data_IF_525689206943
#
_entry.id   IF_525689206943
#
_cell.length_a   1.000
_cell.length_b   1.000
_cell.length_c   1.000
_cell.angle_alpha   90.00
_cell.angle_beta   90.00
_cell.angle_gamma   90.00
#
_symmetry.space_group_name_H-M   'P 1'
#
loop_
_entity.id
_entity.type
_entity.pdbx_description
1 polymer ?
#
# COMPACT_ATOMS: atom_id res chain seq x y z
N UNK A 1 15.65 20.34 3.13
CA UNK A 1 15.06 18.88 4.07
C UNK A 1 15.93 17.58 3.55
N UNK A 2 17.02 17.51 4.31
CA UNK A 2 17.78 16.26 3.52
C UNK A 2 16.70 15.07 3.30
N UNK A 3 17.18 14.38 2.04
CA UNK A 3 16.46 13.66 1.51
C UNK A 3 16.53 12.42 2.44
N UNK A 4 17.52 12.20 2.83
CA UNK A 4 17.72 10.74 4.06
C UNK A 4 17.10 11.38 5.17
N UNK A 5 16.37 11.93 5.73
CA UNK A 5 15.45 12.87 7.10
C UNK A 5 14.01 12.43 6.48
N UNK A 6 13.73 12.84 5.21
CA UNK A 6 12.42 12.58 4.52
C UNK A 6 12.68 10.89 4.44
N UNK A 7 13.35 10.39 4.06
CA UNK A 7 13.05 8.70 3.86
C UNK A 7 12.71 8.06 5.41
N UNK A 8 13.90 8.40 6.26
CA UNK A 8 13.75 8.22 7.48
C UNK A 8 12.53 8.30 8.19
N UNK A 9 11.85 9.16 8.32
CA UNK A 9 10.70 9.76 8.77
C UNK A 9 9.68 9.32 8.05
N UNK A 10 9.89 9.18 7.25
CA UNK A 10 8.39 8.02 6.05
C UNK A 10 8.56 6.79 6.65
N UNK A 11 9.26 6.59 6.55
CA UNK A 11 9.74 4.17 6.43
C UNK A 11 9.86 4.53 7.67
N UNK A 12 10.10 5.10 9.12
CA UNK A 12 9.80 4.86 10.17
C UNK A 12 7.97 4.44 10.82
N UNK A 13 7.37 5.57 10.22
CA UNK A 13 6.01 5.74 10.28
C UNK A 13 4.98 4.30 9.30
N UNK A 14 5.55 4.61 8.24
CA UNK A 14 5.09 3.63 7.57
C UNK A 14 5.65 2.14 8.04
N UNK A 15 6.53 1.53 8.52
CA UNK A 15 6.97 0.46 9.49
C UNK A 15 6.48 0.21 10.80
N UNK A 16 5.84 1.19 11.07
CA UNK A 16 5.14 0.84 12.56
C UNK A 16 3.86 0.97 12.45
N UNK A 17 2.74 1.59 11.07
CA UNK A 17 1.81 1.40 10.85
C UNK A 17 1.32 -0.01 10.21
N UNK A 18 2.68 -0.62 9.61
CA UNK A 18 2.71 -2.02 9.07
C UNK A 18 2.81 -2.82 9.91
N UNK A 19 3.13 -2.71 10.79
CA UNK A 19 3.29 -4.01 11.88
C UNK A 19 2.25 -3.67 13.06
N UNK A 20 0.96 -2.39 13.11
CA UNK A 20 0.79 -3.02 14.23
C UNK A 20 -1.50 -2.96 13.05
N UNK A 21 -0.90 -2.85 11.59
CA UNK A 21 -2.17 -2.60 11.29
C UNK A 21 -1.88 -4.58 10.41
N UNK A 22 -0.74 -4.93 10.79
CA UNK A 22 -0.99 -6.43 10.23
C UNK A 22 -1.40 -7.58 11.25
N UNK A 23 -0.43 -7.14 12.46
CA UNK A 23 -1.37 -7.88 13.61
C UNK A 23 -3.05 -7.31 13.81
N UNK A 24 -3.36 -6.60 13.92
CA UNK A 24 -4.60 -6.12 13.95
C UNK A 24 -5.42 -6.89 12.59
N UNK A 25 -5.14 -6.56 11.52
CA UNK A 25 -5.48 -7.50 10.50
C UNK A 25 -5.94 -8.70 10.81
N UNK A 26 -4.65 -9.50 10.73
CA UNK A 26 -4.55 -11.18 11.54
C UNK A 26 -5.42 -11.55 12.51
N UNK A 27 -5.03 -10.67 13.87
CA UNK A 27 -6.27 -10.88 14.74
C UNK A 27 -7.66 -10.51 14.81
N UNK A 28 -8.03 -9.92 13.51
CA UNK A 28 -9.63 -9.37 13.40
C UNK A 28 -10.00 -10.12 12.60
N UNK A 29 -9.57 -10.78 11.50
CA UNK A 29 -10.07 -11.72 10.42
C UNK A 29 -9.65 -12.99 9.71
N UNK A 30 -8.47 -13.47 11.25
CA UNK A 30 -8.08 -14.83 11.22
C UNK A 30 -7.42 -15.10 10.68
N UNK A 31 -7.01 -16.45 10.70
CA UNK A 31 -5.65 -17.53 10.03
C UNK A 31 -6.22 -17.66 8.58
N UNK A 32 -7.45 -17.94 8.07
CA UNK A 32 -7.38 -18.37 7.21
C UNK A 32 -6.79 -18.37 5.62
N UNK A 33 -6.97 -16.75 5.73
CA UNK A 33 -5.74 -16.31 4.60
C UNK A 33 -4.70 -14.92 5.44
N UNK A 34 -3.63 -14.89 5.36
CA UNK A 34 -2.34 -13.68 5.80
C UNK A 34 -3.31 -12.50 5.50
N UNK A 35 -4.78 -11.96 6.18
CA UNK A 35 -5.46 -10.65 6.22
C UNK A 35 -4.63 -9.21 6.57
N UNK A 36 -3.34 -9.82 7.22
CA UNK A 36 -2.82 -8.38 8.12
C UNK A 36 -2.05 -8.21 6.61
N UNK A 37 -0.97 -9.25 6.03
CA UNK A 37 -0.40 -8.67 4.99
C UNK A 37 -1.62 -7.84 3.89
N UNK A 38 -2.41 -8.58 3.43
CA UNK A 38 -3.63 -8.26 2.27
C UNK A 38 -3.85 -6.88 2.72
N UNK A 39 -4.09 -6.64 4.11
CA UNK A 39 -4.91 -5.10 4.64
C UNK A 39 -4.38 -4.40 4.56
N UNK A 40 -2.34 -4.51 4.80
CA UNK A 40 -1.93 -3.20 4.95
C UNK A 40 -1.03 -3.19 3.38
N UNK A 41 -1.49 -4.26 1.92
CA UNK A 41 -1.20 -4.03 1.09
C UNK A 41 -2.37 -3.38 0.05
N UNK A 42 -3.33 -3.51 0.48
CA UNK A 42 -5.31 -2.89 -0.10
C UNK A 42 -4.52 -1.54 0.50
N UNK A 43 -4.72 -1.03 1.58
CA UNK A 43 -4.52 0.22 2.34
C UNK A 43 -3.43 1.29 1.56
N UNK A 44 -2.56 0.62 1.20
CA UNK A 44 -1.33 0.98 0.81
C UNK A 44 -1.42 1.53 -0.61
N UNK A 45 -2.38 0.67 -1.30
CA UNK A 45 -2.74 0.61 -2.84
C UNK A 45 -3.46 1.71 -2.94
N UNK A 46 -4.99 2.15 -1.93
CA UNK A 46 -5.53 2.56 -1.90
C UNK A 46 -5.41 4.48 -1.42
N UNK A 47 -4.44 4.60 -0.96
CA UNK A 47 -3.23 5.63 0.00
C UNK A 47 -2.61 6.15 -1.54
N UNK A 48 -1.48 5.23 -2.13
CA UNK A 48 -0.97 5.62 -3.56
C UNK A 48 -2.19 6.17 -4.42
N UNK A 49 -3.38 5.90 -4.62
CA UNK A 49 -4.05 5.95 -5.38
C UNK A 49 -4.91 7.50 -5.12
N UNK A 50 -5.23 7.58 -4.02
CA UNK A 50 -5.75 9.14 -3.76
C UNK A 50 -4.53 10.09 -4.07
N UNK A 51 -3.12 9.42 -3.59
CA UNK A 51 -1.47 10.60 -3.73
C UNK A 51 -2.23 10.80 -5.00
N UNK A 52 -1.81 9.58 -6.16
CA UNK A 52 -1.80 9.59 -7.70
C UNK A 52 -2.98 10.63 -7.92
N UNK A 53 -4.16 10.78 -7.38
CA UNK A 53 -5.83 11.75 -7.99
C UNK A 53 -5.19 13.00 -7.94
N UNK A 54 -4.80 13.10 -6.68
CA UNK A 54 -4.24 14.54 -5.67
C UNK A 54 -3.34 15.30 -7.10
N UNK A 55 -2.36 14.30 -7.36
CA UNK A 55 -1.26 14.88 -7.89
C UNK A 55 -1.58 15.29 -9.78
N UNK A 56 -2.20 14.25 -10.00
CA UNK A 56 -3.12 14.88 -11.13
C UNK A 56 -3.68 15.95 -11.67
N UNK A 57 -4.65 16.04 -10.50
CA UNK A 57 -5.60 17.36 -10.49
C UNK A 57 -4.82 18.90 -10.14
N UNK A 58 -3.58 18.69 -9.05
CA UNK A 58 -2.74 19.81 -9.03
C UNK A 58 -1.24 19.93 -9.86
N UNK A 59 -0.87 18.98 -10.00
CA UNK A 59 0.03 18.96 -10.49
C UNK A 59 0.36 18.34 -12.04
N UNK A 60 -0.89 17.82 -12.49
CA UNK A 60 -1.18 17.47 -14.00
C UNK A 60 -0.41 16.08 -14.18
N UNK A 61 0.92 15.53 -13.42
CA UNK A 61 1.24 14.41 -12.89
C UNK A 61 1.62 14.35 -11.86
N UNK A 62 2.17 12.92 -11.25
CA UNK A 62 2.77 12.60 -9.87
C UNK A 62 4.24 13.19 -9.89
N UNK A 63 5.01 12.97 -11.49
CA UNK A 63 6.36 13.40 -11.70
C UNK A 63 6.59 14.86 -11.01
N UNK A 64 5.68 15.92 -11.32
CA UNK A 64 5.18 17.17 -11.35
C UNK A 64 5.05 17.94 -9.90
N UNK A 65 4.98 16.49 -8.95
CA UNK A 65 4.37 17.08 -7.53
C UNK A 65 6.03 16.98 -6.59
N UNK A 66 6.29 17.90 -6.12
CA UNK A 66 7.27 18.07 -5.43
C UNK A 66 8.24 17.08 -4.51
N UNK A 67 9.50 16.97 -4.89
CA UNK A 67 10.16 15.71 -4.92
C UNK A 67 10.34 15.32 -3.34
N UNK A 68 10.13 16.56 -2.38
CA UNK A 68 10.00 15.99 -1.52
C UNK A 68 9.26 15.43 -0.51
N UNK A 69 7.65 15.37 -1.07
CA UNK A 69 6.58 15.14 -1.01
C UNK A 69 6.23 13.40 -1.34
N UNK A 70 6.97 13.21 -2.79
CA UNK A 70 7.20 11.92 -3.38
C UNK A 70 8.24 11.17 -2.32
N UNK A 71 9.04 11.41 -2.00
CA UNK A 71 10.47 11.36 -1.02
C UNK A 71 9.86 10.37 0.57
N UNK A 72 8.59 11.33 0.99
CA UNK A 72 8.54 11.41 2.12
C UNK A 72 7.18 10.16 2.31
N UNK A 73 6.40 10.20 1.57
CA UNK A 73 5.19 9.53 1.22
C UNK A 73 5.13 8.33 0.82
N UNK A 74 5.17 8.45 -0.91
CA UNK A 74 5.56 7.09 -1.33
C UNK A 74 6.84 6.21 -1.08
N UNK A 75 8.44 7.14 -1.24
CA UNK A 75 9.20 6.20 -1.33
C UNK A 75 9.77 5.62 0.54
N UNK A 76 9.01 6.47 1.50
CA UNK A 76 9.13 6.54 2.84
C UNK A 76 8.26 5.91 3.17
N UNK A 77 7.06 6.41 3.32
CA UNK A 77 5.68 6.08 3.95
C UNK A 77 5.17 4.62 3.34
N UNK A 78 5.03 4.62 2.33
CA UNK A 78 4.18 4.00 1.46
C UNK A 78 5.26 2.44 0.99
N UNK A 79 6.73 2.96 0.92
CA UNK A 79 7.64 1.80 0.49
C UNK A 79 7.59 1.02 2.28
N UNK A 80 7.46 1.37 2.89
CA UNK A 80 8.17 1.17 4.18
C UNK A 80 6.59 0.44 4.55
N UNK A 81 5.17 1.05 4.27
CA UNK A 81 4.16 0.11 4.51
C UNK A 81 3.26 -1.12 4.11
N UNK A 82 3.93 -0.91 2.45
CA UNK A 82 3.32 -2.20 1.86
C UNK A 82 4.92 -3.31 1.93
N UNK A 83 4.40 -4.58 1.01
CA UNK A 83 5.64 -5.38 1.79
C UNK A 83 4.62 -6.60 0.20
N UNK A 84 5.76 -6.93 -0.62
CA UNK A 84 6.10 -7.66 -1.67
C UNK A 84 6.38 -9.06 -1.12
N UNK A 85 7.50 -9.07 -0.38
CA UNK A 85 8.22 -10.03 0.15
C UNK A 85 7.55 -11.15 1.34
N UNK A 86 6.76 -10.48 2.10
CA UNK A 86 5.37 -11.19 2.86
C UNK A 86 4.52 -11.94 1.93
N UNK A 87 4.07 -11.24 1.07
CA UNK A 87 3.16 -11.41 0.11
C UNK A 87 3.34 -12.73 -0.77
N UNK A 88 5.11 -12.56 -1.53
CA UNK A 88 5.46 -14.20 -2.01
C UNK A 88 5.75 -15.04 -0.98
N UNK A 89 6.12 -14.92 0.12
CA UNK A 89 6.58 -15.95 0.97
C UNK A 89 4.96 -15.85 1.49
N UNK A 90 4.33 -15.80 1.70
CA UNK A 90 2.83 -16.17 2.17
C UNK A 90 2.33 -17.71 1.13
N UNK A 91 2.58 -16.67 0.36
CA UNK A 91 1.69 -17.69 -1.07
C UNK A 91 2.76 -18.58 -1.29
N UNK A 92 3.97 -18.62 -0.91
CA UNK A 92 4.42 -19.86 -1.51
C UNK A 92 4.78 -20.90 -0.20
N UNK A 93 4.17 -20.59 0.64
CA UNK A 93 4.26 -21.19 2.43
C UNK A 93 3.29 -22.10 1.84
N UNK A 94 1.56 -21.85 0.79
CA UNK A 94 0.53 -22.34 0.91
C UNK A 94 1.08 -23.24 -0.11
N UNK A 95 1.78 -22.83 -1.35
CA UNK A 95 1.72 -24.02 -1.97
C UNK A 95 2.88 -25.36 -1.97
N UNK A 96 3.70 -25.06 -1.11
CA UNK A 96 4.06 -25.65 -0.22
C UNK A 96 3.73 -26.85 0.59
N UNK A 97 2.32 -26.81 1.16
CA UNK A 97 1.49 -27.02 2.03
C UNK A 97 0.71 -28.08 0.75
N UNK A 98 0.51 -27.83 -0.19
CA UNK A 98 -0.26 -28.17 -1.63
C UNK A 98 -1.84 -27.85 -1.47
N UNK A 99 -1.99 -26.19 -0.82
CA UNK A 99 -3.15 -25.35 -0.49
C UNK A 99 -3.35 -24.71 -2.20
N UNK A 100 -3.07 -25.05 -3.31
CA UNK A 100 -3.15 -24.30 -4.50
C UNK A 100 -3.99 -22.97 -4.58
N UNK A 101 -5.28 -24.02 -4.31
CA UNK A 101 -6.32 -22.78 -4.08
C UNK A 101 -6.38 -21.64 -3.25
N UNK A 102 -5.71 -21.99 -2.25
CA UNK A 102 -5.54 -20.33 -1.48
C UNK A 102 -4.62 -19.86 -1.82
N UNK A 103 -3.55 -20.42 -2.42
CA UNK A 103 -1.71 -19.63 -2.90
C UNK A 103 -2.48 -18.80 -4.32
N UNK A 104 -3.65 -19.54 -4.98
CA UNK A 104 -3.97 -18.69 -6.12
C UNK A 104 -5.14 -17.73 -5.70
N UNK A 105 -5.87 -17.94 -5.08
CA UNK A 105 -6.86 -16.84 -4.47
C UNK A 105 -6.15 -15.97 -3.92
N UNK A 106 -5.31 -16.29 -3.17
CA UNK A 106 -4.39 -14.96 -2.37
C UNK A 106 -3.90 -14.33 -3.36
N UNK A 107 -3.31 -14.88 -4.29
CA UNK A 107 -2.47 -13.94 -5.63
C UNK A 107 -3.25 -13.38 -6.47
N UNK A 108 -4.60 -13.92 -6.78
CA UNK A 108 -5.17 -13.42 -7.70
C UNK A 108 -6.29 -12.33 -7.21
N UNK A 109 -6.22 -12.42 -6.36
CA UNK A 109 -7.17 -11.10 -5.10
C UNK A 109 -6.71 -10.58 -4.52
N UNK A 110 -5.21 -10.72 -3.73
CA UNK A 110 -4.29 -9.62 -4.10
C UNK A 110 -4.32 -8.10 -4.94
N UNK A 111 -3.97 -9.09 -6.10
CA UNK A 111 -3.69 -8.12 -7.62
C UNK A 111 -4.99 -7.27 -7.85
N UNK A 112 -5.90 -8.18 -8.08
CA UNK A 112 -7.50 -7.75 -8.14
C UNK A 112 -7.73 -6.49 -7.48
N UNK A 113 -8.00 -7.04 -6.34
CA UNK A 113 -8.18 -6.03 -5.30
C UNK A 113 -7.11 -4.41 -5.35
N UNK A 114 -5.98 -5.02 -5.32
CA UNK A 114 -4.75 -3.96 -5.13
C UNK A 114 -5.19 -2.51 -6.23
N UNK A 115 -5.41 -3.16 -7.31
CA UNK A 115 -5.69 -1.91 -8.48
C UNK A 115 -6.68 -1.31 -8.63
N UNK A 116 -8.28 -2.43 -7.90
CA UNK A 116 -9.36 -1.96 -7.37
C UNK A 116 -9.28 -0.61 -6.94
N UNK A 117 -8.39 -0.96 -5.50
CA UNK A 117 -8.14 0.23 -4.57
C UNK A 117 -7.52 1.10 -4.98
N UNK A 118 -6.85 1.17 -5.99
CA UNK A 118 -5.64 2.31 -6.48
C UNK A 118 -6.44 3.02 -7.14
N UNK A 119 -7.69 2.70 -8.10
CA UNK A 119 -8.59 2.80 -8.96
C UNK A 119 -9.70 4.01 -8.23
N UNK A 120 -10.07 3.26 -7.19
CA UNK A 120 -10.79 4.17 -6.07
C UNK A 120 -10.37 4.97 -5.45
N UNK A 121 -8.71 5.00 -5.04
CA UNK A 121 -7.82 6.24 -4.41
C UNK A 121 -7.98 7.28 -5.46
N UNK A 122 -7.65 6.81 -6.87
CA UNK A 122 -7.31 7.76 -7.67
C UNK A 122 -8.45 8.89 -8.02
N UNK A 123 -10.32 8.01 -8.08
CA UNK A 123 -11.25 8.70 -8.30
C UNK A 123 -11.30 9.81 -7.12
N UNK A 124 -11.19 9.72 -5.57
CA UNK A 124 -11.13 10.30 -4.42
C UNK A 124 -10.34 11.17 -4.36
N UNK A 125 -9.10 10.76 -4.89
CA UNK A 125 -7.75 12.18 -4.99
C UNK A 125 -8.44 12.70 -5.82
N UNK A 126 -8.94 12.51 -7.04
CA UNK A 126 -9.52 13.88 -7.90
C UNK A 126 -10.60 14.41 -7.89
N UNK A 127 -11.11 13.83 -7.05
CA UNK A 127 -12.22 14.70 -6.40
C UNK A 127 -12.18 15.82 -5.29
N UNK A 128 -10.61 16.08 -5.03
CA UNK A 128 -10.63 17.04 -3.39
C UNK A 128 -10.15 18.01 -4.04
N UNK A 129 -11.03 19.02 -3.78
CA UNK A 129 -11.03 20.43 -4.45
C UNK A 129 -9.64 21.10 -4.24
N UNK A 130 -9.45 21.96 -5.51
CA UNK A 130 -8.06 22.85 -5.28
C UNK A 130 -8.42 23.86 -4.08
N UNK A 131 -7.28 23.84 -3.33
CA UNK A 131 -7.20 24.75 -2.25
C UNK A 131 -7.01 26.59 -3.66
N UNK A 132 -7.78 27.31 -2.93
CA UNK A 132 -7.75 28.78 -3.57
C UNK A 132 -6.87 29.20 -3.12
#
# INVERSE_FOLDING_TARGET
MNKILLLILGGSVGTLCRYYWAEWGQARFGTWLPFGTLLVNLVGCLILGIILGVCESRYHALTEAPAQLRLLLITGFLGALTTFSSYELEAFLYLRQGTWEKALLYLLGSIILGLGAILLGLKLGQGIPRAS
#
